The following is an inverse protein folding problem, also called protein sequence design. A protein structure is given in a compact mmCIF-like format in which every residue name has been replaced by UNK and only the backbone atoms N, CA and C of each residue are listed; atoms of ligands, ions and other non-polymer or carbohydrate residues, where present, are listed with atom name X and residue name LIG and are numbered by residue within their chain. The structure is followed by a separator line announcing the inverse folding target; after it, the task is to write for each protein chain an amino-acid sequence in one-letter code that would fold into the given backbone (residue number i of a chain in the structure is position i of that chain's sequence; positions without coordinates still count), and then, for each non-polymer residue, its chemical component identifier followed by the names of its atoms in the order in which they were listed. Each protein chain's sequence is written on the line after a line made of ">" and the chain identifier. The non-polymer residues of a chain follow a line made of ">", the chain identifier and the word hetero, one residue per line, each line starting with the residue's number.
data_IF_743244661769
#
_entry.id   IF_743244661769
#
_cell.length_a   1.000
_cell.length_b   1.000
_cell.length_c   1.000
_cell.angle_alpha   90.00
_cell.angle_beta   90.00
_cell.angle_gamma   90.00
#
_symmetry.space_group_name_H-M   'P 1'
#
loop_
_entity.id
_entity.type
_entity.pdbx_description
1 polymer ?
#
# COMPACT_ATOMS: atom_id res chain seq x y z
N UNK A 1 -11.00 17.95 17.28
CA UNK A 1 -10.25 16.89 17.55
C UNK A 1 -10.78 15.73 18.04
N UNK A 2 -10.53 14.53 17.45
CA UNK A 2 -11.28 13.66 18.18
C UNK A 2 -9.77 12.79 19.38
N UNK A 3 -10.46 12.09 20.39
CA UNK A 3 -9.45 11.70 21.33
C UNK A 3 -9.37 10.12 21.29
N UNK A 4 -8.77 9.72 21.26
CA UNK A 4 -7.95 8.17 21.29
C UNK A 4 -7.54 7.63 22.56
N UNK A 5 -8.29 6.62 23.49
CA UNK A 5 -7.63 6.19 24.73
C UNK A 5 -7.49 4.93 24.45
N UNK A 6 -5.87 4.23 24.57
CA UNK A 6 -5.91 2.59 24.33
C UNK A 6 -5.25 2.49 25.66
N UNK A 7 -6.31 1.50 25.80
CA UNK A 7 -5.86 0.40 27.58
C UNK A 7 -4.98 -0.76 27.82
N UNK A 8 -4.85 -0.85 28.37
CA UNK A 8 -4.01 -2.26 28.46
C UNK A 8 -2.84 -2.63 27.66
N UNK A 9 -2.15 -1.24 26.84
CA UNK A 9 -0.75 -1.27 25.76
C UNK A 9 -0.16 -2.23 26.43
N UNK A 10 0.75 -2.85 26.20
CA UNK A 10 2.03 -3.60 27.00
C UNK A 10 3.23 -2.68 26.56
N UNK A 11 3.97 -2.90 27.40
CA UNK A 11 5.02 -2.04 27.74
C UNK A 11 5.85 -1.77 26.63
N UNK A 12 6.58 -3.04 26.12
CA UNK A 12 6.90 -3.66 24.68
C UNK A 12 6.58 -2.61 24.01
N UNK A 13 5.40 -2.70 23.21
CA UNK A 13 4.99 -1.80 22.45
C UNK A 13 4.72 -0.41 22.50
N UNK A 14 5.06 0.29 23.82
CA UNK A 14 5.19 1.75 23.89
C UNK A 14 6.75 1.89 23.55
N UNK A 15 7.13 1.19 23.45
CA UNK A 15 8.72 1.17 23.62
C UNK A 15 9.35 0.86 22.27
N UNK A 16 8.68 0.27 21.56
CA UNK A 16 8.68 -0.15 19.84
C UNK A 16 8.52 1.65 19.62
N UNK A 17 7.22 1.95 19.84
CA UNK A 17 6.57 3.38 19.49
C UNK A 17 7.43 4.53 19.82
N UNK A 18 8.29 4.61 20.71
CA UNK A 18 9.45 5.76 21.33
C UNK A 18 10.27 5.57 20.37
N UNK A 19 10.96 4.10 20.49
CA UNK A 19 11.90 3.99 19.42
C UNK A 19 11.93 3.99 17.93
N UNK A 20 10.50 4.04 17.38
CA UNK A 20 10.47 4.58 15.95
C UNK A 20 10.08 6.03 15.84
N UNK A 21 9.54 6.29 16.64
CA UNK A 21 9.00 8.58 17.21
C UNK A 21 10.62 9.04 16.81
N UNK A 22 11.97 8.19 17.42
CA UNK A 22 13.59 9.22 17.44
C UNK A 22 13.66 8.82 16.20
N UNK A 23 13.37 7.40 15.36
CA UNK A 23 14.20 7.17 14.50
C UNK A 23 13.39 8.62 13.59
N UNK A 24 12.26 8.19 13.26
CA UNK A 24 11.65 9.55 12.40
C UNK A 24 11.66 11.18 12.79
N UNK A 25 12.40 11.38 13.76
CA UNK A 25 12.37 12.50 14.31
C UNK A 25 11.25 13.44 14.47
N UNK A 26 10.06 12.99 15.35
CA UNK A 26 8.84 13.09 15.25
C UNK A 26 8.61 12.69 17.05
N UNK A 27 7.64 13.44 17.27
CA UNK A 27 7.09 13.12 18.87
C UNK A 27 6.27 11.72 18.41
N UNK A 28 6.37 10.83 19.92
CA UNK A 28 5.24 9.68 19.96
C UNK A 28 3.74 9.90 19.58
N UNK A 29 3.55 10.89 19.58
CA UNK A 29 1.66 11.01 19.21
C UNK A 29 1.52 11.77 17.19
N UNK A 30 2.63 12.42 17.28
CA UNK A 30 2.69 12.26 15.82
C UNK A 30 3.13 11.05 14.75
N UNK A 31 3.68 10.20 15.93
CA UNK A 31 4.14 8.64 15.48
C UNK A 31 3.11 7.46 15.39
N UNK A 32 2.32 7.86 16.31
CA UNK A 32 0.91 7.08 16.59
C UNK A 32 0.17 7.57 15.66
N UNK A 33 0.07 8.70 15.36
CA UNK A 33 -0.68 9.17 14.21
C UNK A 33 -0.74 8.90 12.94
N UNK A 34 0.83 8.81 12.86
CA UNK A 34 0.98 8.46 11.08
C UNK A 34 1.08 6.90 10.65
N UNK A 35 1.13 5.99 11.90
CA UNK A 35 1.30 4.85 11.83
C UNK A 35 -0.53 4.52 11.58
N UNK A 36 -1.44 5.55 12.34
CA UNK A 36 -2.53 4.86 12.25
C UNK A 36 -3.39 5.64 10.70
N UNK A 37 -2.68 6.32 10.28
CA UNK A 37 -2.72 7.26 8.79
C UNK A 37 -2.64 6.31 8.31
N UNK A 38 -1.34 5.50 7.84
CA UNK A 38 -0.99 4.31 7.23
C UNK A 38 -1.77 3.39 7.14
N UNK A 39 -2.05 3.35 8.26
CA UNK A 39 -2.80 1.51 8.58
C UNK A 39 -4.27 1.48 8.10
N UNK A 40 -4.95 3.02 7.80
CA UNK A 40 -6.24 3.10 7.54
C UNK A 40 -5.91 2.96 5.83
N UNK A 41 -4.81 3.42 5.30
CA UNK A 41 -4.58 3.45 4.26
C UNK A 41 -4.36 5.03 3.02
N UNK A 42 -4.37 5.91 4.38
CA UNK A 42 -4.67 7.30 4.48
C UNK A 42 -3.86 7.84 3.69
N UNK A 43 -2.27 7.04 4.03
CA UNK A 43 -0.81 7.28 3.50
C UNK A 43 -0.19 7.39 2.15
N UNK A 44 -0.93 6.74 1.27
CA UNK A 44 -0.85 6.77 0.02
C UNK A 44 -1.54 7.17 -0.78
N UNK A 45 -0.82 8.30 -1.69
CA UNK A 45 -1.38 9.01 -2.84
C UNK A 45 -2.39 9.51 -2.59
N UNK A 46 -2.69 11.60 -2.84
CA UNK A 46 -3.71 12.07 -3.55
C UNK A 46 -3.21 13.42 -3.18
N UNK A 47 -1.94 14.27 -3.77
CA UNK A 47 -2.09 15.67 -3.26
C UNK A 47 -1.18 16.19 -4.84
N UNK A 48 -1.35 15.61 -6.14
CA UNK A 48 -1.01 16.21 -6.93
C UNK A 48 -2.32 16.30 -8.25
N UNK A 49 -1.97 17.75 -8.85
CA UNK A 49 -3.77 17.36 -9.73
C UNK A 49 -3.83 16.51 -10.12
N UNK A 50 -5.19 16.00 -10.89
CA UNK A 50 -5.45 14.23 -11.39
C UNK A 50 -5.54 15.03 -13.13
N UNK A 51 -3.54 14.68 -13.76
CA UNK A 51 -3.87 14.56 -15.11
C UNK A 51 -4.13 13.51 -15.06
N UNK A 52 -5.34 12.74 -15.92
CA UNK A 52 -5.64 11.38 -15.97
C UNK A 52 -4.77 10.80 -16.71
N UNK A 53 -3.60 10.54 -16.86
CA UNK A 53 -2.77 9.62 -17.33
C UNK A 53 -3.77 8.42 -17.74
N UNK A 54 -3.82 7.81 -19.26
CA UNK A 54 -4.79 6.53 -19.51
C UNK A 54 -3.66 5.35 -18.24
N UNK A 55 -4.43 5.27 -17.50
CA UNK A 55 -4.12 4.23 -16.79
C UNK A 55 -4.49 2.85 -17.60
N UNK A 56 -3.39 2.09 -17.75
CA UNK A 56 -2.74 1.27 -18.93
C UNK A 56 -2.89 -0.64 -18.00
N UNK A 57 -4.01 -0.99 -18.84
CA UNK A 57 -3.78 -2.47 -18.29
C UNK A 57 -2.88 -3.17 -17.52
N UNK A 58 -1.41 -2.88 -17.67
CA UNK A 58 -0.79 -3.32 -17.17
C UNK A 58 -0.27 -3.12 -16.13
N UNK A 59 -0.94 -1.94 -15.14
CA UNK A 59 -1.00 -1.74 -13.65
C UNK A 59 -1.63 -2.89 -12.88
N UNK A 60 -2.82 -3.03 -13.43
CA UNK A 60 -3.57 -3.93 -12.92
C UNK A 60 -2.99 -5.19 -12.92
N UNK A 61 -1.89 -5.68 -13.41
CA UNK A 61 -1.14 -6.96 -13.38
C UNK A 61 0.07 -6.79 -12.27
N UNK A 62 0.03 -5.97 -11.67
CA UNK A 62 1.23 -5.50 -10.74
C UNK A 62 1.46 -7.05 -9.81
N UNK A 63 2.57 -7.71 -10.21
CA UNK A 63 3.16 -8.23 -8.83
C UNK A 63 3.05 -9.31 -8.42
N UNK A 64 2.67 -10.35 -9.70
CA UNK A 64 2.79 -11.76 -9.11
C UNK A 64 2.81 -12.93 -10.44
N UNK A 65 4.49 -12.67 -10.95
CA UNK A 65 4.84 -13.66 -11.83
C UNK A 65 5.94 -13.20 -12.67
N UNK A 66 7.22 -13.51 -11.66
CA UNK A 66 8.40 -14.65 -12.25
C UNK A 66 8.61 -14.38 -13.72
N UNK A 67 10.05 -13.23 -14.28
CA UNK A 67 10.95 -13.63 -15.85
C UNK A 67 10.33 -13.66 -16.91
N UNK A 68 8.99 -13.84 -17.29
CA UNK A 68 7.93 -13.76 -18.45
C UNK A 68 8.05 -12.28 -18.99
N UNK A 69 8.06 -12.64 -20.59
CA UNK A 69 8.49 -11.58 -21.40
C UNK A 69 7.17 -11.27 -22.07
N UNK A 70 6.94 -9.92 -22.51
CA UNK A 70 5.49 -9.38 -23.31
C UNK A 70 4.88 -10.01 -24.20
N UNK A 71 5.45 -11.27 -24.95
CA UNK A 71 5.08 -12.37 -25.78
C UNK A 71 4.43 -13.23 -25.41
N UNK A 72 5.60 -13.64 -24.27
CA UNK A 72 4.62 -15.14 -22.85
C UNK A 72 3.48 -14.58 -22.65
N UNK A 73 3.00 -13.18 -22.18
CA UNK A 73 1.69 -12.92 -21.80
C UNK A 73 0.88 -12.80 -22.90
N UNK A 74 0.96 -11.93 -24.01
CA UNK A 74 -0.18 -12.05 -24.92
C UNK A 74 -0.40 -13.23 -25.39
N UNK A 75 0.74 -14.58 -25.70
CA UNK A 75 0.49 -15.71 -26.29
C UNK A 75 -0.86 -16.30 -24.85
N UNK A 76 -0.43 -15.94 -23.47
CA UNK A 76 -1.18 -16.61 -22.71
C UNK A 76 -2.79 -16.15 -22.38
N UNK A 77 -3.11 -14.46 -22.69
CA UNK A 77 -4.42 -14.06 -23.32
C UNK A 77 -4.53 -14.67 -24.18
N UNK A 78 -4.32 -14.82 -25.07
CA UNK A 78 -4.81 -15.51 -26.04
C UNK A 78 -5.35 -16.81 -26.31
N UNK A 79 -4.96 -17.78 -25.40
CA UNK A 79 -5.09 -18.65 -25.36
C UNK A 79 -6.33 -19.03 -24.83
N UNK A 80 -5.92 -18.10 -23.39
CA UNK A 80 -7.03 -17.47 -22.30
C UNK A 80 -8.59 -17.09 -23.05
N UNK A 81 -8.82 -16.20 -23.93
CA UNK A 81 -9.89 -16.12 -24.65
C UNK A 81 -10.22 -17.09 -25.75
N UNK A 82 -9.71 -17.88 -26.23
CA UNK A 82 -10.18 -18.85 -26.87
C UNK A 82 -10.41 -20.27 -26.19
N UNK A 83 -10.61 -20.26 -25.05
CA UNK A 83 -10.74 -21.19 -24.24
C UNK A 83 -12.23 -20.87 -24.17
N UNK A 84 -12.37 -19.97 -23.80
CA UNK A 84 -13.98 -18.69 -23.24
C UNK A 84 -14.92 -18.86 -24.43
N UNK A 85 -13.95 -18.53 -25.40
CA UNK A 85 -14.77 -18.66 -26.92
C UNK A 85 -15.87 -19.84 -27.43
N UNK A 86 -15.09 -21.42 -26.53
CA UNK A 86 -15.81 -22.49 -26.99
C UNK A 86 -16.87 -22.80 -26.03
#
# INVERSE_FOLDING_TARGET
>A
MAQIVVRQLEDAVLEAVKTRAVANKRSTEAEVRAILTDAVGLSSSTTGPPEPAPRSFRDFVGIAANRRTQDEIDAYVRALRDEWVR
#
